data_IF_199272035623
#
_entry.id   IF_199272035623
#
_cell.length_a   1.000
_cell.length_b   1.000
_cell.length_c   1.000
_cell.angle_alpha   90.00
_cell.angle_beta   90.00
_cell.angle_gamma   90.00
#
_symmetry.space_group_name_H-M   'P 1'
#
loop_
_entity.id
_entity.type
_entity.pdbx_description
1 polymer ?
#
# COMPACT_ATOMS: atom_id res chain seq x y z
N UNK A 1 -35.03 15.00 -16.40
CA UNK A 1 -34.51 13.43 -15.92
C UNK A 1 -32.79 13.70 -15.53
N UNK A 2 -32.98 14.11 -13.74
CA UNK A 2 -31.49 14.14 -13.18
C UNK A 2 -30.81 12.77 -13.36
N UNK A 3 -29.51 13.17 -14.00
CA UNK A 3 -28.48 11.72 -13.83
C UNK A 3 -28.21 11.78 -12.49
N UNK A 4 -28.62 10.98 -11.28
CA UNK A 4 -27.62 10.55 -10.17
C UNK A 4 -26.64 10.19 -10.60
N UNK A 5 -25.15 11.55 -9.58
CA UNK A 5 -24.08 11.13 -9.82
C UNK A 5 -23.40 10.46 -8.46
N UNK A 6 -24.38 9.07 -8.53
CA UNK A 6 -23.96 8.22 -6.83
C UNK A 6 -23.33 7.02 -7.48
N UNK A 7 -22.43 6.67 -8.88
CA UNK A 7 -22.31 5.43 -9.25
C UNK A 7 -20.61 5.44 -9.04
N UNK A 8 -19.76 5.94 -8.34
CA UNK A 8 -18.63 6.39 -8.33
C UNK A 8 -17.85 5.69 -7.07
N UNK A 9 -19.01 5.52 -5.81
CA UNK A 9 -18.24 5.26 -4.45
C UNK A 9 -18.63 3.58 -4.69
N UNK A 10 -17.68 3.03 -5.65
CA UNK A 10 -17.40 1.77 -5.10
C UNK A 10 -16.65 1.81 -3.80
N UNK A 11 -17.50 0.84 -2.86
CA UNK A 11 -17.13 0.42 -1.26
C UNK A 11 -15.97 -0.26 -1.92
N UNK A 12 -14.82 0.73 -1.93
CA UNK A 12 -13.18 -0.04 -1.88
C UNK A 12 -12.83 -0.23 -0.50
N UNK A 13 -13.71 -1.26 -0.14
CA UNK A 13 -12.77 -2.02 0.90
C UNK A 13 -11.55 -1.91 1.11
N UNK A 14 -10.65 -1.61 1.99
CA UNK A 14 -9.57 -1.17 2.14
C UNK A 14 -8.77 -2.68 2.02
N UNK A 15 -7.76 -3.11 1.56
CA UNK A 15 -6.71 -4.18 1.61
C UNK A 15 -6.58 -3.95 3.48
N UNK A 16 -6.46 -5.17 3.91
CA UNK A 16 -6.07 -5.29 5.47
C UNK A 16 -4.49 -5.71 5.70
N UNK A 17 -3.87 -4.72 5.44
CA UNK A 17 -2.27 -4.70 6.22
C UNK A 17 -1.68 -4.36 7.47
N UNK A 18 -0.67 -4.92 7.80
CA UNK A 18 -0.31 -4.40 9.06
C UNK A 18 1.36 -4.28 9.00
N UNK A 19 1.15 -2.72 9.75
CA UNK A 19 2.91 -2.63 10.05
C UNK A 19 3.95 -3.57 10.43
N UNK A 20 5.11 -4.06 10.14
CA UNK A 20 5.80 -4.82 10.27
C UNK A 20 5.70 -6.10 10.03
N UNK A 21 4.81 -6.57 8.61
CA UNK A 21 4.17 -7.44 8.01
C UNK A 21 5.49 -7.56 7.16
N UNK A 22 5.63 -8.74 6.69
CA UNK A 22 6.47 -9.08 5.21
C UNK A 22 5.38 -8.65 3.77
N UNK A 23 6.27 -7.83 3.01
CA UNK A 23 5.86 -7.74 1.46
C UNK A 23 5.52 -8.54 0.92
N UNK A 24 4.71 -8.31 0.32
CA UNK A 24 3.74 -9.86 -0.71
C UNK A 24 3.46 -8.98 -2.08
N UNK A 25 4.65 -8.42 -2.87
CA UNK A 25 4.42 -7.84 -3.96
C UNK A 25 3.58 -8.35 -4.94
N UNK A 26 3.73 -9.64 -5.01
CA UNK A 26 3.09 -10.77 -5.98
C UNK A 26 2.02 -10.76 -5.73
N UNK A 27 1.57 -11.35 -4.43
CA UNK A 27 -0.35 -11.29 -3.90
C UNK A 27 -0.75 -10.07 -4.31
N UNK A 28 0.02 -9.12 -4.01
CA UNK A 28 -0.71 -7.53 -3.39
C UNK A 28 -0.89 -6.69 -5.10
N UNK A 29 -0.78 -7.22 -5.78
CA UNK A 29 -0.39 -6.48 -7.23
C UNK A 29 0.49 -5.48 -7.53
N UNK A 30 1.50 -5.28 -6.52
CA UNK A 30 1.88 -4.19 -6.21
C UNK A 30 3.14 -3.66 -7.52
N UNK A 31 2.50 -1.91 -7.27
CA UNK A 31 2.87 -0.77 -8.26
C UNK A 31 3.61 0.14 -7.64
N UNK A 32 5.08 0.42 -8.22
CA UNK A 32 5.55 1.72 -7.32
C UNK A 32 5.02 2.99 -7.31
N UNK A 33 4.80 3.66 -6.08
CA UNK A 33 4.00 4.87 -6.54
C UNK A 33 5.52 6.15 -5.99
N UNK A 34 5.80 6.10 -5.22
CA UNK A 34 6.80 6.95 -4.64
C UNK A 34 7.94 6.42 -3.68
N UNK A 35 8.91 7.33 -3.81
CA UNK A 35 10.23 6.97 -2.64
C UNK A 35 10.04 8.28 -1.16
N UNK A 36 10.28 7.07 -0.26
CA UNK A 36 10.69 8.10 1.02
C UNK A 36 11.55 8.17 1.47
N UNK A 37 12.17 9.36 1.71
CA UNK A 37 13.59 9.92 2.88
C UNK A 37 13.51 9.25 4.52
N UNK A 38 13.19 8.49 4.65
CA UNK A 38 13.19 7.76 6.21
C UNK A 38 13.39 6.79 6.22
N UNK A 39 14.10 6.80 8.00
CA UNK A 39 14.51 5.34 8.39
C UNK A 39 13.33 4.22 8.39
N UNK A 40 14.29 3.30 8.55
CA UNK A 40 12.99 1.79 8.45
C UNK A 40 13.08 2.01 9.72
N UNK A 41 12.13 1.45 10.35
CA UNK A 41 11.51 1.39 12.14
C UNK A 41 12.12 -0.15 12.20
N UNK A 42 12.60 -1.34 11.28
CA UNK A 42 13.08 -2.43 11.72
C UNK A 42 14.41 -2.70 11.45
N UNK A 43 15.21 -1.80 10.95
CA UNK A 43 16.55 -2.04 9.81
C UNK A 43 17.10 -1.05 10.34
N UNK A 44 16.93 -0.01 10.49
CA UNK A 44 17.20 1.45 10.18
C UNK A 44 18.28 1.34 9.17
N UNK A 45 17.77 1.09 7.71
CA UNK A 45 18.04 1.62 6.43
C UNK A 45 17.55 2.88 6.14
N UNK A 46 18.28 3.79 5.49
CA UNK A 46 17.24 5.23 5.19
C UNK A 46 16.86 5.47 3.87
N UNK A 47 15.91 4.13 3.31
CA UNK A 47 15.42 4.22 2.19
C UNK A 47 14.05 3.25 2.24
N UNK A 48 12.87 4.20 1.73
CA UNK A 48 11.88 2.98 1.66
C UNK A 48 10.88 3.35 0.96
N UNK A 49 10.42 2.41 0.05
CA UNK A 49 9.39 2.39 -1.21
C UNK A 49 8.35 2.50 -1.01
N UNK A 50 6.98 3.32 -1.27
CA UNK A 50 5.85 3.39 -1.39
C UNK A 50 5.78 2.44 -3.07
N UNK A 51 4.24 1.94 -2.59
CA UNK A 51 3.50 1.09 -3.14
C UNK A 51 2.26 1.60 -3.23
N UNK A 52 1.55 1.36 -4.55
CA UNK A 52 -0.16 0.86 -4.35
C UNK A 52 0.00 -0.58 -4.38
N UNK A 53 -1.34 -0.92 -3.77
CA UNK A 53 -1.75 -2.62 -3.61
C UNK A 53 -2.89 -2.78 -4.08
N UNK A 54 -3.60 -4.03 -4.82
CA UNK A 54 -4.26 -4.45 -4.63
C UNK A 54 -4.65 -5.84 -4.77
N UNK A 55 -5.41 -6.26 -3.84
CA UNK A 55 -5.60 -8.10 -3.39
C UNK A 55 -6.03 -8.68 -5.06
N UNK A 56 -6.67 -9.98 -4.65
CA UNK A 56 -7.93 -10.70 -5.45
C UNK A 56 -9.31 -10.59 -5.49
N UNK A 57 -8.99 -10.06 -4.31
CA UNK A 57 -10.93 -9.15 -4.29
C UNK A 57 -10.91 -7.88 -4.66
N UNK A 58 -9.57 -7.24 -5.11
CA UNK A 58 -10.42 -5.74 -5.69
C UNK A 58 -9.73 -5.08 -4.41
N UNK A 59 -9.89 -5.38 -3.21
CA UNK A 59 -9.29 -4.43 -2.03
C UNK A 59 -8.02 -3.76 -2.46
N UNK A 60 -7.55 -2.36 -1.71
CA UNK A 60 -6.66 -1.45 -2.75
C UNK A 60 -6.46 -0.76 -1.26
N UNK A 61 -5.12 -0.29 -1.41
CA UNK A 61 -4.30 0.47 -0.44
C UNK A 61 -2.92 1.06 -1.22
N UNK A 62 -2.16 1.81 -0.35
CA UNK A 62 -1.09 2.08 -0.15
C UNK A 62 0.05 1.82 1.10
N UNK A 63 1.26 1.61 0.71
CA UNK A 63 2.43 0.63 1.79
C UNK A 63 3.38 0.95 1.44
N UNK A 64 4.38 1.63 2.43
CA UNK A 64 5.78 2.16 2.37
C UNK A 64 6.35 1.23 2.57
N UNK A 65 7.28 0.26 2.16
CA UNK A 65 7.63 -0.54 2.32
C UNK A 65 9.55 -0.22 2.43
N UNK A 66 10.37 -1.39 3.17
CA UNK A 66 11.74 -1.29 3.03
C UNK A 66 11.96 -1.87 2.12
N UNK A 67 12.89 -1.83 1.16
CA UNK A 67 13.54 -2.51 0.09
C UNK A 67 15.17 -3.58 0.99
N UNK A 68 15.27 -3.01 1.84
CA UNK A 68 16.03 -3.78 2.64
C UNK A 68 15.74 -4.95 3.61
N UNK A 69 14.72 -5.11 4.30
CA UNK A 69 13.83 -5.91 5.32
C UNK A 69 12.83 -6.37 4.41
N UNK A 70 12.41 -5.62 3.84
CA UNK A 70 11.28 -6.34 2.85
C UNK A 70 9.91 -6.07 4.00
N UNK A 71 10.12 -5.26 5.26
CA UNK A 71 8.75 -5.32 6.29
C UNK A 71 7.85 -3.72 5.45
N UNK A 72 6.43 -3.94 5.81
CA UNK A 72 6.03 -3.04 5.86
C UNK A 72 6.11 -1.95 6.63
N UNK A 73 6.53 -0.84 6.15
CA UNK A 73 6.87 0.24 7.74
C UNK A 73 6.11 1.47 7.70
N UNK A 74 5.15 1.80 6.76
CA UNK A 74 3.52 2.64 7.32
C UNK A 74 2.61 2.47 5.99
N UNK A 75 0.73 2.62 6.27
CA UNK A 75 0.24 2.38 5.57
C UNK A 75 0.04 3.97 5.84
N UNK A 76 -0.69 4.80 4.05
CA UNK A 76 -0.76 5.71 3.74
C UNK A 76 -1.99 6.06 2.56
N UNK A 77 -3.00 7.18 2.38
CA UNK A 77 -3.72 7.26 1.53
C UNK A 77 -3.21 8.19 0.48
#
# INVERSE_FOLDING_TARGET
>A
MQRSLSSLAHDLVPITINVGEDFKSIVWKAQYDMDFNTECLFCFSERITGYRVEDEAGHSGKVAVCPHCEKVNAIYA
#
